data_IF_905049054561
#
_entry.id   IF_905049054561
#
_cell.length_a   1.000
_cell.length_b   1.000
_cell.length_c   1.000
_cell.angle_alpha   90.00
_cell.angle_beta   90.00
_cell.angle_gamma   90.00
#
_symmetry.space_group_name_H-M   'P 1'
#
loop_
_entity.id
_entity.type
_entity.pdbx_description
1 polymer ?
#
# COMPACT_ATOMS: atom_id res chain seq x y z
N UNK A 1 29.08 14.89 9.24
CA UNK A 1 28.71 13.35 9.23
C UNK A 1 27.14 13.40 9.38
N UNK A 2 26.96 13.59 10.64
CA UNK A 2 24.81 13.93 10.68
C UNK A 2 23.92 14.42 9.79
N UNK A 3 24.58 15.51 9.20
CA UNK A 3 23.56 16.36 8.03
C UNK A 3 23.81 15.62 6.68
N UNK A 4 24.95 15.15 6.52
CA UNK A 4 25.64 14.56 4.89
C UNK A 4 24.22 12.96 5.40
N UNK A 5 24.39 12.20 6.51
CA UNK A 5 23.50 10.65 6.31
C UNK A 5 21.69 11.51 6.27
N UNK A 6 21.72 12.67 6.98
CA UNK A 6 20.18 12.99 7.01
C UNK A 6 19.67 13.69 5.52
N UNK A 7 20.81 13.61 4.70
CA UNK A 7 20.69 14.35 3.49
C UNK A 7 20.50 12.99 2.46
N UNK A 8 21.37 12.06 2.39
CA UNK A 8 20.81 11.01 1.96
C UNK A 8 19.34 9.93 2.23
N UNK A 9 19.54 9.99 3.98
CA UNK A 9 18.26 9.53 4.23
C UNK A 9 16.77 9.72 3.68
N UNK A 10 16.98 11.25 3.70
CA UNK A 10 15.72 12.19 3.11
C UNK A 10 15.88 11.30 1.28
N UNK A 11 17.06 11.47 0.73
CA UNK A 11 16.73 10.93 -0.73
C UNK A 11 16.31 9.43 -1.22
N UNK A 12 17.09 8.93 0.02
CA UNK A 12 16.81 7.18 -0.10
C UNK A 12 15.25 7.32 0.06
N UNK A 13 14.61 7.92 0.99
CA UNK A 13 13.30 7.91 1.82
C UNK A 13 12.13 8.83 0.05
N UNK A 14 12.75 9.33 -0.52
CA UNK A 14 11.74 10.48 -1.64
C UNK A 14 11.83 8.99 -2.56
N UNK A 15 13.00 8.17 -3.04
CA UNK A 15 12.97 7.03 -3.67
C UNK A 15 12.09 6.02 -3.72
N UNK A 16 12.37 5.57 -1.92
CA UNK A 16 11.03 4.50 -1.55
C UNK A 16 9.96 5.06 -1.86
N UNK A 17 9.67 6.12 -1.62
CA UNK A 17 8.27 6.45 -1.67
C UNK A 17 7.86 6.62 -2.82
N UNK A 18 8.36 6.58 -4.09
CA UNK A 18 7.87 6.49 -5.67
C UNK A 18 8.03 5.29 -6.03
N UNK A 19 8.65 4.46 -5.14
CA UNK A 19 8.81 2.62 -5.52
C UNK A 19 7.51 2.10 -4.80
N UNK A 20 7.53 2.64 -3.56
CA UNK A 20 6.38 2.27 -2.83
C UNK A 20 5.23 2.60 -3.56
N UNK A 21 4.33 3.80 -4.15
CA UNK A 21 3.45 3.94 -4.85
C UNK A 21 3.55 3.35 -6.35
N UNK A 22 4.75 2.55 -7.10
CA UNK A 22 4.10 1.65 -7.76
C UNK A 22 4.33 0.10 -7.34
N UNK A 23 4.63 -0.56 -6.10
CA UNK A 23 3.80 -1.35 -5.71
C UNK A 23 2.29 -1.12 -5.18
N UNK A 24 2.09 -0.22 -4.93
CA UNK A 24 0.99 -0.31 -4.35
C UNK A 24 -0.08 0.12 -5.72
N UNK A 25 0.15 0.49 -6.75
CA UNK A 25 -0.28 0.44 -8.27
C UNK A 25 -0.60 -1.32 -8.72
N UNK A 26 0.35 -1.66 -8.72
CA UNK A 26 0.06 -3.44 -9.12
C UNK A 26 -0.27 -3.78 -8.23
N UNK A 27 -0.57 -3.91 -6.43
CA UNK A 27 -1.47 -4.16 -5.70
C UNK A 27 -2.91 -4.02 -6.14
N UNK A 28 -2.93 -3.15 -6.32
CA UNK A 28 -4.33 -2.56 -6.84
C UNK A 28 -5.14 -3.21 -8.00
N UNK A 29 -3.90 -2.92 -8.86
CA UNK A 29 -4.37 -3.65 -10.51
C UNK A 29 -4.42 -5.16 -10.27
N UNK A 30 -3.52 -6.23 -9.27
CA UNK A 30 -3.82 -7.49 -8.83
C UNK A 30 -5.17 -7.39 -8.42
N UNK A 31 -5.81 -6.51 -7.34
CA UNK A 31 -7.00 -6.86 -6.84
C UNK A 31 -8.27 -6.58 -7.35
N UNK A 32 -8.40 -5.44 -8.06
CA UNK A 32 -9.04 -5.73 -8.97
C UNK A 32 -9.57 -6.76 -10.38
N UNK A 33 -8.09 -7.54 -10.60
CA UNK A 33 -8.15 -8.19 -11.86
C UNK A 33 -8.72 -9.59 -10.81
N UNK A 34 -7.91 -9.92 -9.64
CA UNK A 34 -8.72 -11.07 -9.13
C UNK A 34 -10.64 -10.90 -8.52
N UNK A 35 -10.63 -9.67 -7.96
CA UNK A 35 -12.40 -9.46 -8.36
C UNK A 35 -13.35 -9.60 -9.11
N UNK A 36 -12.31 -9.02 -10.35
CA UNK A 36 -13.26 -9.61 -12.06
C UNK A 36 -13.75 -11.22 -11.85
N UNK A 37 -12.26 -11.62 -12.20
CA UNK A 37 -12.34 -12.91 -12.31
C UNK A 37 -13.27 -13.77 -11.08
N UNK A 38 -13.31 -13.94 -10.04
CA UNK A 38 -14.61 -14.25 -8.94
C UNK A 38 -15.71 -13.66 -9.44
N UNK A 39 -15.92 -12.79 -9.75
CA UNK A 39 -17.28 -11.88 -10.36
C UNK A 39 -17.78 -12.97 -11.72
N UNK A 40 -17.13 -12.95 -12.71
CA UNK A 40 -17.03 -13.62 -14.02
C UNK A 40 -17.30 -15.17 -13.81
N UNK A 41 -16.89 -15.56 -12.48
CA UNK A 41 -16.90 -17.15 -11.96
C UNK A 41 -18.39 -17.41 -11.36
N UNK A 42 -18.99 -16.46 -10.32
CA UNK A 42 -20.18 -15.92 -10.01
C UNK A 42 -21.04 -15.97 -10.52
N UNK A 43 -20.58 -15.22 -11.65
CA UNK A 43 -21.69 -14.64 -12.77
C UNK A 43 -22.35 -16.22 -13.44
N UNK A 44 -21.27 -17.11 -14.23
CA UNK A 44 -21.29 -18.17 -14.90
C UNK A 44 -21.74 -19.51 -13.84
N UNK A 45 -21.67 -19.42 -12.47
CA UNK A 45 -22.32 -20.37 -11.74
C UNK A 45 -23.90 -19.93 -11.42
N UNK A 46 -23.94 -18.55 -11.04
CA UNK A 46 -25.46 -18.20 -11.43
C UNK A 46 -26.16 -18.52 -12.27
N UNK A 47 -25.72 -18.68 -13.62
CA UNK A 47 -26.46 -18.60 -15.09
C UNK A 47 -26.49 -20.39 -14.81
N UNK A 48 -25.76 -21.51 -14.77
CA UNK A 48 -25.62 -22.69 -13.77
C UNK A 48 -26.42 -22.89 -13.13
N UNK A 49 -27.08 -22.56 -12.50
CA UNK A 49 -27.71 -22.59 -11.24
C UNK A 49 -29.20 -22.27 -11.95
N UNK A 50 -29.58 -21.47 -12.49
CA UNK A 50 -30.64 -21.13 -13.56
C UNK A 50 -30.88 -22.00 -14.14
N UNK A 51 -29.88 -22.92 -15.25
CA UNK A 51 -30.49 -23.72 -16.40
C UNK A 51 -30.80 -24.97 -15.45
N UNK A 52 -30.21 -25.27 -14.64
CA UNK A 52 -30.45 -26.72 -13.47
C UNK A 52 -31.82 -26.45 -13.00
N UNK A 53 -31.98 -24.82 -11.98
CA UNK A 53 -33.38 -24.90 -11.94
C UNK A 53 -34.49 -25.57 -13.06
N UNK A 54 -34.58 -24.90 -14.05
CA UNK A 54 -35.52 -24.86 -15.70
C UNK A 54 -35.28 -26.22 -15.71
N UNK A 55 -33.85 -27.38 -15.68
CA UNK A 55 -34.20 -28.55 -15.69
C UNK A 55 -35.22 -29.40 -15.05
N UNK A 56 -34.82 -29.46 -13.20
CA UNK A 56 -35.75 -29.63 -12.36
C UNK A 56 -37.13 -29.39 -12.84
N UNK A 57 -37.78 -28.02 -12.93
CA UNK A 57 -39.09 -27.44 -13.09
C UNK A 57 -39.46 -28.63 -14.58
N UNK A 58 -38.47 -28.82 -15.83
CA UNK A 58 -39.35 -29.26 -16.47
C UNK A 58 -40.00 -31.11 -16.15
N UNK A 59 -38.99 -31.44 -15.38
CA UNK A 59 -38.58 -32.94 -14.74
C UNK A 59 -39.47 -33.33 -13.50
N UNK A 60 -40.19 -32.30 -13.13
CA UNK A 60 -41.42 -32.30 -12.01
C UNK A 60 -42.79 -32.06 -12.92
N UNK A 61 -43.15 -31.34 -13.61
CA UNK A 61 -43.97 -31.46 -14.69
C UNK A 61 -44.53 -32.65 -15.50
N UNK A 62 -43.33 -33.42 -15.77
CA UNK A 62 -43.13 -34.63 -16.72
C UNK A 62 -43.58 -35.60 -15.43
N UNK A 63 -43.25 -35.48 -14.35
CA UNK A 63 -43.42 -36.37 -13.48
C UNK A 63 -45.11 -36.14 -12.36
N UNK A 64 -45.52 -35.15 -12.55
CA UNK A 64 -46.77 -34.68 -12.90
C UNK A 64 -47.91 -35.77 -13.35
N UNK A 65 -47.18 -35.38 -14.80
CA UNK A 65 -48.30 -36.50 -15.73
C UNK A 65 -48.48 -37.46 -15.70
N UNK A 66 -46.97 -38.22 -15.35
CA UNK A 66 -46.70 -39.48 -15.25
C UNK A 66 -47.67 -40.04 -13.86
N UNK A 67 -47.72 -39.32 -12.87
CA UNK A 67 -48.35 -39.98 -11.42
C UNK A 67 -49.89 -39.92 -12.14
N UNK A 68 -50.43 -38.69 -12.80
CA UNK A 68 -51.89 -39.04 -12.96
C UNK A 68 -52.44 -39.69 -13.97
N UNK A 69 -50.90 -40.51 -14.65
CA UNK A 69 -51.34 -41.41 -15.93
C UNK A 69 -51.36 -42.68 -14.60
N UNK A 70 -50.38 -42.92 -13.53
CA UNK A 70 -50.66 -44.03 -12.89
C UNK A 70 -49.12 -44.77 -12.80
N UNK A 71 -48.84 -44.38 -13.88
CA UNK A 71 -46.88 -44.98 -13.74
C UNK A 71 -46.41 -44.76 -13.26
N UNK A 72 -46.44 -43.77 -12.18
CA UNK A 72 -45.63 -43.54 -11.04
C UNK A 72 -46.19 -42.80 -9.64
N UNK A 73 -45.67 -43.57 -9.03
CA UNK A 73 -45.88 -43.20 -7.55
C UNK A 73 -46.33 -41.68 -7.06
N UNK A 74 -47.18 -41.27 -6.00
CA UNK A 74 -47.15 -40.01 -5.85
C UNK A 74 -45.90 -39.61 -4.50
N UNK A 75 -45.06 -40.90 -4.16
CA UNK A 75 -43.93 -40.46 -3.35
C UNK A 75 -42.79 -40.01 -4.26
N UNK A 76 -42.73 -40.53 -5.33
CA UNK A 76 -41.70 -39.79 -6.45
C UNK A 76 -41.34 -38.51 -6.84
N UNK A 77 -42.84 -38.37 -6.89
CA UNK A 77 -43.50 -36.69 -7.14
C UNK A 77 -42.79 -35.83 -5.91
N UNK A 78 -43.10 -36.42 -4.87
CA UNK A 78 -42.61 -35.30 -3.21
C UNK A 78 -41.44 -35.29 -3.52
N UNK A 79 -40.87 -36.62 -3.99
CA UNK A 79 -38.78 -36.69 -4.24
C UNK A 79 -38.67 -35.54 -4.91
N UNK A 80 -38.76 -35.40 -6.20
CA UNK A 80 -38.74 -34.71 -6.88
C UNK A 80 -39.09 -33.37 -7.02
N UNK A 81 -40.74 -33.00 -6.47
CA UNK A 81 -40.60 -31.48 -6.01
C UNK A 81 -39.10 -31.22 -4.58
N UNK A 82 -39.03 -31.83 -3.54
CA UNK A 82 -37.96 -31.50 -2.79
C UNK A 82 -36.98 -31.24 -3.88
N UNK A 83 -36.18 -31.97 -4.97
CA UNK A 83 -35.25 -31.54 -5.60
C UNK A 83 -35.18 -30.22 -6.25
N UNK A 84 -36.72 -29.94 -6.91
CA UNK A 84 -36.65 -28.66 -7.28
C UNK A 84 -36.77 -26.91 -6.43
N UNK A 85 -37.20 -27.47 -5.45
CA UNK A 85 -37.17 -26.39 -4.01
C UNK A 85 -35.60 -26.07 -3.84
N UNK A 86 -34.81 -27.48 -3.72
CA UNK A 86 -33.36 -27.54 -3.37
C UNK A 86 -32.75 -26.31 -4.74
N UNK A 87 -32.97 -26.77 -5.63
CA UNK A 87 -32.42 -25.87 -6.95
C UNK A 87 -32.93 -24.86 -7.21
N UNK A 88 -33.75 -24.44 -6.68
CA UNK A 88 -34.74 -23.11 -6.46
C UNK A 88 -33.76 -22.17 -5.36
N UNK A 89 -33.24 -22.68 -4.20
CA UNK A 89 -32.72 -22.34 -3.42
C UNK A 89 -30.82 -21.97 -3.65
N UNK A 90 -31.02 -22.96 -4.42
CA UNK A 90 -29.31 -22.51 -5.11
C UNK A 90 -29.53 -21.59 -5.95
N UNK A 91 -29.87 -21.85 -6.52
CA UNK A 91 -30.12 -20.07 -7.74
C UNK A 91 -30.29 -19.26 -6.79
N UNK A 92 -31.27 -19.03 -5.93
CA UNK A 92 -31.09 -17.80 -5.11
C UNK A 92 -29.79 -17.64 -4.45
N UNK A 93 -29.13 -18.71 -4.07
CA UNK A 93 -27.93 -18.28 -3.15
C UNK A 93 -26.91 -17.74 -4.18
N UNK A 94 -26.90 -18.79 -5.65
CA UNK A 94 -25.94 -17.82 -6.43
C UNK A 94 -26.20 -16.64 -6.89
N UNK A 95 -27.35 -16.52 -6.87
CA UNK A 95 -27.54 -14.92 -7.83
C UNK A 95 -27.67 -13.88 -6.72
N UNK A 96 -27.35 -14.07 -5.32
CA UNK A 96 -26.78 -13.55 -4.20
C UNK A 96 -25.21 -13.40 -4.36
N UNK A 97 -24.90 -14.34 -4.49
CA UNK A 97 -23.34 -13.93 -4.54
C UNK A 97 -23.01 -13.56 -5.36
N UNK A 98 -23.18 -13.92 -6.99
CA UNK A 98 -23.11 -12.98 -7.99
C UNK A 98 -22.98 -11.51 -7.72
N UNK A 99 -24.41 -11.12 -7.18
CA UNK A 99 -24.41 -10.10 -7.02
C UNK A 99 -23.35 -8.88 -5.70
N UNK A 100 -22.89 -9.65 -4.91
CA UNK A 100 -22.27 -9.47 -3.86
C UNK A 100 -20.31 -9.45 -4.37
N UNK A 101 -20.36 -10.41 -5.61
CA UNK A 101 -19.22 -9.80 -5.97
C UNK A 101 -18.89 -8.80 -7.38
N UNK A 102 -19.88 -8.48 -7.55
CA UNK A 102 -20.25 -7.20 -8.44
C UNK A 102 -19.96 -5.89 -7.47
N UNK A 103 -20.46 -5.94 -6.24
CA UNK A 103 -20.60 -4.90 -5.97
C UNK A 103 -18.99 -4.62 -5.04
N UNK A 104 -18.33 -5.44 -4.82
CA UNK A 104 -16.90 -5.90 -4.63
C UNK A 104 -16.30 -5.35 -5.72
N UNK A 105 -16.53 -5.87 -6.93
CA UNK A 105 -15.43 -5.28 -7.92
C UNK A 105 -15.96 -3.75 -7.93
N UNK A 106 -17.04 -3.23 -8.11
CA UNK A 106 -17.93 -1.30 -8.14
C UNK A 106 -16.95 -1.20 -6.93
N UNK A 107 -16.55 -1.71 -5.73
CA UNK A 107 -16.30 -0.72 -4.55
C UNK A 107 -14.65 -0.98 -4.74
N UNK A 108 -14.21 -1.28 -5.42
CA UNK A 108 -12.40 -1.52 -5.71
C UNK A 108 -12.08 -0.93 -6.88
N UNK A 109 -13.39 -0.24 -7.67
CA UNK A 109 -12.85 0.61 -8.86
C UNK A 109 -13.59 1.91 -8.37
N UNK A 110 -14.05 1.89 -7.02
CA UNK A 110 -14.22 3.56 -6.17
C UNK A 110 -15.63 3.82 -7.04
N UNK A 111 -16.02 2.90 -7.90
CA UNK A 111 -17.38 3.59 -8.73
C UNK A 111 -18.86 3.30 -7.19
N UNK A 112 -19.48 4.77 -7.94
CA UNK A 112 -20.65 5.23 -7.02
C UNK A 112 -22.12 4.09 -7.65
N UNK A 113 -22.82 4.01 -6.66
CA UNK A 113 -23.91 2.57 -6.87
C UNK A 113 -24.66 3.51 -7.75
N UNK A 114 -25.03 4.77 -8.59
CA UNK A 114 -25.43 5.25 -9.60
C UNK A 114 -24.51 5.07 -10.84
N UNK A 115 -23.40 4.27 -10.93
CA UNK A 115 -23.00 4.03 -12.27
C UNK A 115 -22.83 2.86 -12.44
N UNK A 116 -23.11 3.05 -14.19
CA UNK A 116 -23.23 1.72 -14.42
C UNK A 116 -22.27 0.96 -14.91
N UNK A 117 -21.65 -0.16 -14.78
CA UNK A 117 -20.74 -0.85 -15.02
C UNK A 117 -21.30 -1.67 -15.66
N UNK A 118 -20.67 -2.28 -17.55
CA UNK A 118 -20.77 -3.10 -18.25
C UNK A 118 -19.74 -4.09 -18.34
N UNK A 119 -19.80 -5.22 -18.08
CA UNK A 119 -18.82 -6.19 -18.01
C UNK A 119 -19.02 -7.25 -19.95
N UNK A 120 -18.23 -6.99 -20.24
CA UNK A 120 -18.53 -7.66 -22.16
C UNK A 120 -18.21 -9.59 -21.53
N UNK A 121 -18.98 -10.35 -22.08
CA UNK A 121 -18.83 -11.18 -21.57
C UNK A 121 -17.45 -12.17 -22.52
N UNK A 122 -16.55 -12.79 -21.51
CA UNK A 122 -14.93 -13.05 -22.03
C UNK A 122 -15.44 -14.15 -22.67
N UNK A 123 -15.95 -14.84 -23.90
CA UNK A 123 -15.32 -16.19 -24.09
C UNK A 123 -13.99 -16.70 -24.49
N UNK A 124 -13.98 -17.81 -22.93
CA UNK A 124 -12.62 -18.13 -23.11
C UNK A 124 -12.45 -18.82 -23.73
N UNK A 125 -12.48 -19.13 -24.87
CA UNK A 125 -11.90 -19.67 -26.25
C UNK A 125 -10.80 -19.46 -26.87
N UNK A 126 -10.26 -18.68 -26.42
CA UNK A 126 -9.00 -17.54 -27.40
C UNK A 126 -7.72 -17.64 -27.25
N UNK A 127 -7.67 -17.40 -25.53
CA UNK A 127 -6.13 -17.12 -25.25
C UNK A 127 -5.84 -18.56 -24.10
N UNK A 128 -5.47 -19.73 -24.75
CA UNK A 128 -4.74 -20.01 -23.48
C UNK A 128 -3.71 -19.15 -23.29
N UNK A 129 -3.81 -18.99 -21.65
CA UNK A 129 -2.28 -18.45 -21.36
C UNK A 129 -0.99 -19.04 -21.54
N UNK A 130 0.21 -18.22 -22.27
CA UNK A 130 0.72 -18.86 -22.47
C UNK A 130 1.66 -19.88 -21.42
N UNK A 131 1.95 -20.83 -22.02
CA UNK A 131 1.87 -22.24 -21.18
C UNK A 131 4.06 -21.75 -20.70
N UNK A 132 3.49 -21.39 -19.44
CA UNK A 132 4.78 -20.94 -18.52
C UNK A 132 5.76 -22.52 -18.85
N UNK A 133 5.58 -23.45 -19.10
CA UNK A 133 6.33 -24.76 -19.50
C UNK A 133 7.87 -24.66 -19.82
N UNK A 134 8.19 -23.22 -20.39
CA UNK A 134 9.65 -22.77 -20.91
C UNK A 134 10.68 -22.07 -19.43
N UNK A 135 10.01 -21.94 -18.74
CA UNK A 135 10.64 -21.10 -17.64
C UNK A 135 10.74 -21.98 -16.39
N UNK A 136 12.00 -21.98 -16.13
CA UNK A 136 12.20 -22.44 -14.66
C UNK A 136 12.03 -21.59 -13.36
N UNK A 137 11.48 -22.26 -12.67
CA UNK A 137 11.02 -21.69 -11.36
C UNK A 137 12.39 -20.50 -11.05
N UNK A 138 13.71 -21.29 -11.26
CA UNK A 138 14.92 -20.04 -10.37
C UNK A 138 14.91 -18.90 -11.51
N UNK A 139 14.51 -19.32 -12.82
CA UNK A 139 14.52 -17.88 -13.91
C UNK A 139 13.23 -17.07 -13.61
N UNK A 140 11.92 -17.69 -13.21
CA UNK A 140 11.02 -16.12 -13.21
C UNK A 140 11.78 -15.58 -11.72
N UNK A 141 12.17 -16.02 -11.15
CA UNK A 141 12.63 -15.54 -9.83
C UNK A 141 13.65 -14.83 -9.94
N UNK A 142 14.56 -14.69 -10.47
CA UNK A 142 15.74 -14.19 -11.03
C UNK A 142 14.63 -12.61 -11.70
N UNK A 143 14.08 -12.63 -12.90
CA UNK A 143 13.91 -12.04 -13.59
C UNK A 143 12.38 -11.24 -12.44
N UNK A 144 11.67 -11.51 -11.31
CA UNK A 144 10.81 -11.15 -11.09
C UNK A 144 11.59 -10.27 -9.88
N UNK A 145 12.46 -10.70 -9.45
CA UNK A 145 13.73 -9.86 -8.74
C UNK A 145 13.99 -8.59 -9.22
N UNK A 146 13.90 -8.30 -10.47
CA UNK A 146 14.51 -7.12 -11.43
C UNK A 146 13.81 -6.20 -11.89
N UNK A 147 12.14 -7.08 -11.91
CA UNK A 147 10.96 -6.51 -12.65
C UNK A 147 10.21 -5.92 -11.56
N UNK A 148 9.97 -6.60 -10.43
CA UNK A 148 8.60 -5.86 -9.20
C UNK A 148 9.12 -4.97 -8.75
N UNK A 149 8.79 -4.47 -8.14
CA UNK A 149 9.16 -2.93 -7.23
C UNK A 149 9.20 -3.60 -5.75
N UNK A 150 8.48 -4.53 -5.18
CA UNK A 150 8.76 -5.04 -4.03
C UNK A 150 10.23 -5.42 -3.69
N UNK A 151 10.81 -6.04 -4.60
CA UNK A 151 12.45 -6.23 -4.46
C UNK A 151 13.02 -4.95 -4.27
N UNK A 152 13.16 -3.78 -5.25
CA UNK A 152 13.80 -2.81 -5.14
C UNK A 152 12.90 -1.93 -3.87
N UNK A 153 11.58 -2.23 -3.47
CA UNK A 153 11.31 -1.50 -2.63
C UNK A 153 12.25 -2.21 -1.08
N UNK A 154 12.36 -3.74 -0.63
CA UNK A 154 13.02 -3.65 0.09
C UNK A 154 14.21 -3.04 0.39
N UNK A 155 15.03 -3.27 -0.45
CA UNK A 155 16.68 -2.74 -0.76
C UNK A 155 16.75 -1.30 -0.25
N UNK A 156 15.25 -0.49 -0.64
CA UNK A 156 15.67 0.76 -0.24
C UNK A 156 15.41 1.18 1.15
N UNK A 157 14.28 0.12 1.97
CA UNK A 157 13.94 0.02 3.06
C UNK A 157 15.05 -0.53 4.36
N UNK A 158 16.02 -1.39 3.63
CA UNK A 158 17.59 -1.40 4.34
C UNK A 158 18.17 -0.48 4.11
N UNK A 159 18.04 0.02 2.77
CA UNK A 159 19.02 1.23 3.03
C UNK A 159 19.07 2.04 4.16
N UNK A 160 17.96 2.55 4.02
CA UNK A 160 17.22 3.85 4.47
C UNK A 160 17.22 3.62 6.05
N UNK A 161 16.97 2.10 6.39
CA UNK A 161 17.37 2.20 8.13
C UNK A 161 19.11 1.95 8.63
N UNK A 162 19.72 1.77 7.31
CA UNK A 162 21.12 1.81 7.98
C UNK A 162 21.68 3.40 7.89
N UNK A 163 20.81 4.30 7.35
CA UNK A 163 21.48 5.49 7.01
C UNK A 163 20.37 6.10 8.51
N UNK A 164 19.70 5.75 9.05
CA UNK A 164 19.10 5.73 10.12
C UNK A 164 20.09 5.77 11.51
N UNK A 165 20.34 4.42 11.12
CA UNK A 165 21.74 3.74 12.20
C UNK A 165 22.59 5.13 12.41
N UNK A 166 23.08 5.26 11.41
CA UNK A 166 24.59 5.90 11.24
C UNK A 166 23.83 7.51 11.49
N UNK A 167 22.94 8.09 11.73
CA UNK A 167 22.53 9.67 12.16
C UNK A 167 23.01 9.20 13.23
N UNK A 168 21.75 8.17 14.15
CA UNK A 168 22.56 8.01 15.58
C UNK A 168 23.39 8.22 15.82
N UNK A 169 24.46 6.97 15.28
CA UNK A 169 26.31 6.97 15.51
C UNK A 169 26.34 8.48 15.47
N UNK A 170 26.14 9.01 14.75
CA UNK A 170 26.65 10.44 14.68
C UNK A 170 26.26 11.43 15.75
N UNK A 171 25.33 10.90 16.58
CA UNK A 171 25.06 11.86 17.75
C UNK A 171 26.27 11.41 18.97
N UNK A 172 27.26 10.68 18.39
CA UNK A 172 28.97 10.59 19.70
C UNK A 172 29.77 11.76 18.77
N UNK A 173 29.48 12.17 17.45
CA UNK A 173 30.50 12.87 16.96
C UNK A 173 30.35 14.42 17.72
N UNK A 174 31.41 14.97 17.66
CA UNK A 174 31.56 16.30 18.03
C UNK A 174 30.32 17.51 16.95
N UNK A 175 30.10 18.17 17.72
CA UNK A 175 29.28 19.24 16.74
C UNK A 175 30.22 20.17 16.54
N UNK A 176 30.21 21.18 14.76
CA UNK A 176 30.80 22.47 14.85
C UNK A 176 29.45 23.61 14.13
N UNK A 177 29.49 24.66 14.85
CA UNK A 177 28.35 25.55 14.28
C UNK A 177 29.10 27.06 14.25
N UNK A 178 29.26 27.37 12.83
CA UNK A 178 29.44 28.71 12.50
C UNK A 178 28.77 29.64 12.61
N UNK A 179 28.58 30.56 13.69
CA UNK A 179 27.48 31.82 13.92
C UNK A 179 28.06 32.83 13.03
N UNK A 180 27.04 33.35 12.56
CA UNK A 180 27.32 35.08 11.84
C UNK A 180 25.99 35.88 11.64
N UNK A 181 26.61 36.63 12.96
CA UNK A 181 25.36 38.16 12.90
C UNK A 181 25.57 38.93 12.73
N UNK A 182 24.51 39.58 12.08
CA UNK A 182 24.45 41.55 11.73
C UNK A 182 23.84 41.95 12.50
N UNK A 183 23.91 42.50 13.85
CA UNK A 183 23.17 43.88 14.49
C UNK A 183 23.59 45.17 14.40
N UNK A 184 22.02 46.32 14.63
CA UNK A 184 22.53 47.95 14.82
C UNK A 184 20.99 47.34 15.48
N UNK A 185 21.47 48.35 16.60
CA UNK A 185 20.62 48.86 17.68
C UNK A 185 19.72 50.34 17.27
N UNK A 186 18.59 50.93 18.17
CA UNK A 186 18.31 52.26 18.18
C UNK A 186 17.79 52.26 19.63
N UNK A 187 18.62 53.64 20.13
CA UNK A 187 17.91 53.77 21.47
C UNK A 187 17.87 54.97 21.75
N UNK A 188 16.30 55.72 22.18
CA UNK A 188 15.74 56.72 22.29
C UNK A 188 16.24 57.47 23.41
N UNK A 189 17.47 57.01 24.72
CA UNK A 189 17.96 57.62 25.43
C UNK A 189 19.63 58.33 24.95
N UNK A 190 19.46 57.62 23.59
CA UNK A 190 21.36 57.74 23.10
C UNK A 190 21.17 59.30 22.94
N UNK A 191 22.39 59.87 23.62
CA UNK A 191 22.11 61.82 23.22
C UNK A 191 23.57 62.05 22.29
N UNK A 192 23.54 62.85 21.50
CA UNK A 192 25.11 63.62 21.16
C UNK A 192 25.93 64.87 21.97
N UNK A 193 27.07 64.92 21.92
CA UNK A 193 27.84 65.88 22.51
C UNK A 193 27.09 67.12 23.31
N UNK A 194 25.88 67.65 22.54
CA UNK A 194 24.66 68.83 22.50
C UNK A 194 23.66 68.51 23.44
N UNK A 195 23.58 66.95 23.95
CA UNK A 195 22.54 66.89 24.13
C UNK A 195 21.31 66.49 23.80
N UNK A 196 21.06 66.61 22.37
CA UNK A 196 20.43 66.01 21.49
C UNK A 196 20.21 64.52 20.73
N UNK A 197 18.89 63.87 20.89
CA UNK A 197 18.52 62.51 20.77
C UNK A 197 19.08 62.10 18.79
N UNK A 198 20.11 61.09 19.02
CA UNK A 198 20.53 60.78 17.96
C UNK A 198 19.63 60.16 17.03
N UNK A 199 20.00 61.24 15.96
CA UNK A 199 18.79 60.06 14.97
C UNK A 199 18.55 58.65 14.49
N UNK A 200 17.57 58.08 14.07
CA UNK A 200 17.16 56.64 13.57
C UNK A 200 18.61 56.50 13.11
N UNK A 201 18.51 56.65 11.98
CA UNK A 201 19.48 56.78 11.11
C UNK A 201 20.54 56.80 11.09
N UNK A 202 21.43 57.87 12.05
CA UNK A 202 22.56 58.17 12.63
C UNK A 202 22.72 56.79 13.77
N UNK A 203 21.76 56.42 14.56
CA UNK A 203 22.35 54.96 15.67
C UNK A 203 22.58 53.76 14.70
N UNK A 204 21.32 53.54 13.83
CA UNK A 204 22.02 52.37 12.43
C UNK A 204 23.21 52.32 11.84
N UNK A 205 23.76 53.87 11.36
CA UNK A 205 25.36 53.78 10.90
C UNK A 205 26.12 53.38 12.26
N UNK A 206 25.88 53.73 13.36
CA UNK A 206 26.83 53.43 14.15
C UNK A 206 27.50 52.71 15.09
N UNK A 207 25.88 52.00 15.36
CA UNK A 207 25.27 50.64 16.40
C UNK A 207 25.72 49.26 15.56
N UNK A 208 26.57 49.22 14.33
CA UNK A 208 26.76 48.38 13.35
C UNK A 208 27.72 47.40 13.90
N UNK A 209 27.36 46.26 14.10
CA UNK A 209 27.80 45.21 14.99
C UNK A 209 28.35 43.90 14.05
N UNK A 210 28.89 43.64 13.81
CA UNK A 210 29.49 42.49 13.29
C UNK A 210 30.05 41.28 14.03
N UNK A 211 29.51 40.51 14.43
CA UNK A 211 30.22 38.99 14.70
C UNK A 211 30.18 37.69 14.21
N UNK A 212 31.21 37.39 14.09
CA UNK A 212 31.54 35.97 13.96
C UNK A 212 32.09 34.79 14.92
N UNK A 213 31.37 33.82 14.74
CA UNK A 213 31.81 32.59 15.87
C UNK A 213 31.84 31.66 15.68
N UNK A 214 32.86 30.55 15.95
CA UNK A 214 33.15 29.00 15.92
C UNK A 214 32.69 28.45 17.39
N UNK A 215 31.82 27.60 16.83
CA UNK A 215 31.59 26.70 18.85
C UNK A 215 31.86 25.16 18.06
N UNK A 216 32.82 24.87 18.93
CA UNK A 216 32.79 23.46 18.81
C UNK A 216 32.30 22.80 20.12
N UNK A 217 31.06 21.81 20.23
CA UNK A 217 30.84 20.92 21.18
C UNK A 217 30.83 19.50 21.35
N UNK A 218 31.62 19.24 22.14
CA UNK A 218 31.53 17.60 22.51
C UNK A 218 30.26 17.00 23.52
N UNK A 219 29.56 15.75 23.16
CA UNK A 219 28.80 15.40 23.70
C UNK A 219 29.63 14.72 24.58
N UNK A 220 29.87 14.84 26.37
CA UNK A 220 30.53 13.96 27.06
C UNK A 220 29.51 12.85 27.93
N UNK A 221 28.36 13.66 28.11
CA UNK A 221 27.73 12.91 29.03
C UNK A 221 26.12 13.25 28.70
N UNK A 222 25.53 12.18 28.61
CA UNK A 222 23.94 12.06 27.67
C UNK A 222 22.36 11.27 28.43
N UNK A 223 23.15 10.69 30.04
CA UNK A 223 22.34 9.65 30.69
C UNK A 223 21.91 8.75 29.62
N UNK A 224 23.06 7.89 29.31
CA UNK A 224 22.51 7.05 28.04
C UNK A 224 21.77 6.87 26.57
N UNK A 225 21.05 7.73 26.81
CA UNK A 225 20.23 8.17 25.87
C UNK A 225 20.42 8.18 24.17
N UNK A 226 21.74 8.20 24.23
CA UNK A 226 22.77 8.04 22.62
C UNK A 226 22.76 6.77 22.45
N UNK A 227 23.62 5.94 23.69
CA UNK A 227 23.45 4.45 23.54
C UNK A 227 22.32 3.45 22.95
N UNK A 228 20.80 4.19 23.65
CA UNK A 228 19.54 3.39 23.98
C UNK A 228 18.98 3.79 22.23
N UNK A 229 19.30 5.40 22.03
CA UNK A 229 19.17 5.47 20.52
C UNK A 229 19.42 4.73 19.16
N UNK A 230 21.00 4.61 19.39
CA UNK A 230 21.96 3.53 18.44
C UNK A 230 21.26 2.37 18.66
N UNK A 231 21.17 1.48 19.88
CA UNK A 231 20.46 -0.01 19.96
C UNK A 231 19.26 -0.01 19.55
N UNK A 232 18.02 1.25 19.80
CA UNK A 232 16.99 1.35 19.25
C UNK A 232 16.91 0.88 17.67
N UNK A 233 18.08 1.88 16.82
CA UNK A 233 18.32 1.96 15.24
C UNK A 233 18.92 0.42 14.73
N UNK A 234 20.02 -0.34 15.81
CA UNK A 234 20.70 -1.36 15.08
C UNK A 234 19.19 -2.78 15.17
N UNK A 235 18.63 -2.66 15.91
CA UNK A 235 17.49 -3.47 16.49
C UNK A 235 16.72 -3.11 14.76
N UNK A 236 15.95 -1.78 14.70
CA UNK A 236 15.24 -1.68 13.47
C UNK A 236 15.81 -2.56 12.35
N UNK A 237 17.35 -2.00 12.12
CA UNK A 237 17.80 -2.61 10.94
C UNK A 237 17.89 -3.87 10.74
N UNK A 238 17.86 -4.86 11.68
CA UNK A 238 17.87 -6.38 11.95
C UNK A 238 16.31 -6.65 11.77
N UNK A 239 15.52 -5.94 12.23
CA UNK A 239 14.34 -6.33 11.66
C UNK A 239 13.77 -6.12 10.52
N UNK A 240 14.27 -4.77 10.05
CA UNK A 240 13.87 -4.78 8.16
C UNK A 240 14.84 -6.07 7.73
N UNK A 241 15.90 -6.63 7.60
CA UNK A 241 16.26 -7.79 7.36
C UNK A 241 16.05 -8.77 7.48
N UNK A 242 15.30 -9.18 8.78
CA UNK A 242 14.71 -10.91 9.01
C UNK A 242 13.07 -10.79 8.29
N UNK A 243 12.70 -9.29 8.02
CA UNK A 243 11.90 -8.97 7.22
C UNK A 243 12.02 -9.58 5.82
N UNK A 244 12.43 -8.39 4.84
CA UNK A 244 13.15 -9.16 3.67
C UNK A 244 13.25 -10.31 3.48
N UNK A 245 14.22 -10.43 4.14
CA UNK A 245 14.52 -12.86 3.92
C UNK A 245 13.55 -13.27 4.38
N UNK A 246 12.52 -13.37 5.08
CA UNK A 246 11.25 -14.18 5.24
C UNK A 246 10.47 -13.37 3.42
N UNK A 247 10.07 -12.40 3.37
CA UNK A 247 9.44 -11.74 1.81
C UNK A 247 10.08 -12.32 0.60
N UNK A 248 11.70 -12.57 0.57
CA UNK A 248 11.96 -13.58 -0.59
C UNK A 248 11.87 -15.25 -0.60
N UNK A 249 11.61 -15.30 0.78
CA UNK A 249 11.08 -17.28 0.81
C UNK A 249 9.84 -17.22 0.74
N UNK A 250 8.44 -16.40 0.76
CA UNK A 250 7.18 -16.51 0.55
C UNK A 250 6.64 -16.44 -1.11
#
# INVERSE_FOLDING_TARGET
FKRINRAQFTRLNRQLSGVTEKAEENRVAFEVMDAYYVYIFDRKMSLLAAEQRKLSERYHEQMLEYVDLGLRSPSDLQEVKARLQSDIYQETVKNKTERLSFLALKELLQMRDSDTLSIADVDAEGDEPPLLSNYSAPDVYAESEIALPEFRMMDLREQTSRKSLAIASGAFSPSIRADFSLYSGYYDTERNADGHIVSFGQQMKNNWNKYIGLRVSFPIFSGLSRFTAVRKERFRLQQVRNNNDRQRIS
#
